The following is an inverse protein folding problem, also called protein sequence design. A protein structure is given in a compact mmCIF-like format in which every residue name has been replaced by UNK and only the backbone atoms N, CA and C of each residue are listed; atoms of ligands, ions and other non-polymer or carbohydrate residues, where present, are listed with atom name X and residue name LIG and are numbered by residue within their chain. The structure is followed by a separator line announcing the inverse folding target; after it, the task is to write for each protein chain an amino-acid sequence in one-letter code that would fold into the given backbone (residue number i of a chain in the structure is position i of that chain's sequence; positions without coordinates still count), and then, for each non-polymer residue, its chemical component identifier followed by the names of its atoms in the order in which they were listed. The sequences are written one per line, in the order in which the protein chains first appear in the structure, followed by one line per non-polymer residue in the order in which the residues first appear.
data_IF_273865885670
#
_entry.id   IF_273865885670
#
_cell.length_a   1.000
_cell.length_b   1.000
_cell.length_c   1.000
_cell.angle_alpha   90.00
_cell.angle_beta   90.00
_cell.angle_gamma   90.00
#
_symmetry.space_group_name_H-M   'P 1'
#
loop_
_entity.id
_entity.type
_entity.pdbx_description
1 polymer ?
#
# COMPACT_ATOMS: atom_id res chain seq x y z
N UNK A 1 27.98 62.25 -70.82
CA UNK A 1 29.57 63.32 -70.70
C UNK A 1 29.53 63.82 -69.41
N UNK A 2 29.69 63.47 -68.41
CA UNK A 2 29.67 63.04 -66.99
C UNK A 2 29.74 64.34 -66.17
N UNK A 3 28.82 63.99 -65.18
CA UNK A 3 28.51 65.87 -63.76
C UNK A 3 28.05 64.74 -62.84
N UNK A 4 29.10 65.19 -61.60
CA UNK A 4 29.30 64.18 -60.49
C UNK A 4 28.43 65.17 -59.58
N UNK A 5 27.75 63.90 -58.52
CA UNK A 5 27.38 64.01 -57.44
C UNK A 5 27.56 63.57 -56.41
N UNK A 6 27.86 63.96 -55.22
CA UNK A 6 28.00 63.05 -53.91
C UNK A 6 27.00 62.30 -53.00
N UNK A 7 27.63 61.53 -52.26
CA UNK A 7 27.58 60.67 -51.43
C UNK A 7 27.05 61.09 -50.42
N UNK A 8 24.78 60.47 -50.18
CA UNK A 8 24.58 59.94 -48.62
C UNK A 8 23.61 59.30 -49.00
N UNK A 9 24.80 57.92 -48.31
CA UNK A 9 24.22 56.37 -48.05
C UNK A 9 23.09 56.22 -46.77
N UNK A 10 21.52 56.42 -47.06
CA UNK A 10 21.07 56.06 -46.37
C UNK A 10 20.80 54.54 -45.70
N UNK A 11 20.98 54.01 -45.02
CA UNK A 11 21.14 52.36 -44.78
C UNK A 11 19.56 52.16 -44.42
N UNK A 12 18.89 51.75 -45.25
CA UNK A 12 17.42 51.27 -44.17
C UNK A 12 17.45 50.01 -43.98
N UNK A 13 17.58 49.64 -42.57
CA UNK A 13 17.67 48.88 -42.30
C UNK A 13 16.21 47.91 -41.92
N UNK A 14 15.78 47.05 -42.97
CA UNK A 14 14.54 46.61 -42.96
C UNK A 14 14.63 45.55 -41.87
N UNK A 15 13.35 45.45 -40.79
CA UNK A 15 13.07 44.89 -39.69
C UNK A 15 12.72 43.20 -40.62
N UNK A 16 13.58 42.90 -39.91
CA UNK A 16 13.61 41.34 -39.78
C UNK A 16 12.84 40.79 -38.65
N UNK A 17 11.89 39.94 -39.68
CA UNK A 17 10.53 39.33 -39.37
C UNK A 17 11.09 38.67 -38.93
N UNK A 18 11.40 38.21 -37.77
CA UNK A 18 11.81 36.83 -36.65
C UNK A 18 10.35 35.98 -36.84
N UNK A 19 10.80 35.39 -37.22
CA UNK A 19 9.62 33.59 -37.36
C UNK A 19 9.47 33.67 -35.87
N UNK A 20 8.29 33.67 -35.56
CA UNK A 20 8.00 33.31 -34.09
C UNK A 20 8.41 31.26 -34.46
N UNK A 21 8.79 30.48 -33.23
CA UNK A 21 9.50 29.25 -33.17
C UNK A 21 8.58 28.62 -33.28
N UNK A 22 8.05 27.56 -34.05
CA UNK A 22 6.80 26.58 -34.55
C UNK A 22 6.34 26.44 -32.68
N UNK A 23 5.23 26.26 -32.69
CA UNK A 23 5.10 25.86 -31.17
C UNK A 23 5.09 24.24 -31.27
N UNK A 24 6.14 23.85 -30.05
CA UNK A 24 6.35 22.36 -29.82
C UNK A 24 5.19 21.16 -30.49
N UNK A 25 5.12 20.25 -30.86
CA UNK A 25 4.57 19.38 -30.93
C UNK A 25 3.72 19.13 -29.66
N UNK A 26 2.23 19.51 -29.60
CA UNK A 26 1.26 19.22 -28.78
C UNK A 26 1.14 17.60 -28.72
N UNK A 27 2.64 16.92 -27.47
CA UNK A 27 2.52 15.66 -26.94
C UNK A 27 1.07 15.60 -26.51
N UNK A 28 -0.08 14.78 -27.22
CA UNK A 28 -1.31 14.33 -26.56
C UNK A 28 -0.55 13.58 -25.73
N UNK A 29 -0.65 13.74 -24.38
CA UNK A 29 -0.08 12.92 -23.07
C UNK A 29 -1.53 11.69 -23.40
N UNK A 30 -1.08 10.59 -22.93
CA UNK A 30 -2.61 9.85 -23.67
C UNK A 30 -3.23 10.00 -22.67
N UNK A 31 -4.38 9.57 -22.35
CA UNK A 31 -5.33 10.27 -21.34
C UNK A 31 -5.43 8.67 -20.75
N UNK A 32 -5.46 7.79 -21.62
CA UNK A 32 -5.89 6.34 -21.45
C UNK A 32 -4.81 5.16 -21.35
N UNK A 33 -4.66 4.30 -20.96
CA UNK A 33 -3.87 3.03 -20.86
C UNK A 33 -4.26 2.59 -22.93
N UNK A 34 -3.23 1.81 -22.99
CA UNK A 34 -3.12 1.26 -24.18
C UNK A 34 -4.30 0.25 -24.63
N UNK A 35 -4.96 0.00 -25.71
CA UNK A 35 -5.60 -1.65 -26.38
C UNK A 35 -4.59 -2.74 -25.60
N UNK A 36 -5.21 -3.58 -24.93
CA UNK A 36 -4.22 -4.66 -24.10
C UNK A 36 -3.52 -4.55 -22.96
N UNK A 37 -3.55 -3.46 -22.27
CA UNK A 37 -2.89 -2.80 -20.99
C UNK A 37 -3.58 -3.18 -19.60
N UNK A 38 -5.57 -3.38 -19.90
CA UNK A 38 -6.43 -4.58 -18.93
C UNK A 38 -6.21 -5.92 -19.03
N UNK A 39 -5.51 -6.56 -18.37
CA UNK A 39 -5.77 -7.82 -17.60
C UNK A 39 -7.33 -7.73 -17.56
N UNK A 40 -7.99 -8.57 -18.47
CA UNK A 40 -9.70 -8.94 -17.63
C UNK A 40 -9.39 -9.96 -16.87
N UNK A 41 -9.55 -9.84 -15.62
CA UNK A 41 -9.14 -11.17 -14.87
C UNK A 41 -10.58 -12.05 -15.40
N UNK A 42 -10.00 -13.32 -15.79
CA UNK A 42 -11.10 -14.39 -15.75
C UNK A 42 -11.05 -15.11 -14.80
N UNK A 43 -12.32 -14.83 -13.35
CA UNK A 43 -12.35 -16.32 -12.34
C UNK A 43 -12.05 -17.91 -12.94
N UNK A 44 -11.19 -17.87 -13.22
CA UNK A 44 -10.91 -19.36 -13.25
C UNK A 44 -11.77 -20.10 -12.09
N UNK A 45 -12.63 -21.12 -11.88
CA UNK A 45 -13.04 -21.49 -10.96
C UNK A 45 -12.73 -22.88 -11.13
N UNK A 46 -11.07 -22.90 -10.46
CA UNK A 46 -10.88 -24.13 -10.13
C UNK A 46 -11.28 -25.24 -8.95
N UNK A 47 -12.15 -26.01 -9.02
CA UNK A 47 -12.96 -26.53 -7.91
C UNK A 47 -11.77 -27.34 -7.10
N UNK A 48 -10.69 -26.75 -6.83
CA UNK A 48 -10.29 -27.22 -5.13
C UNK A 48 -11.07 -27.80 -4.05
N UNK A 49 -10.84 -28.22 -3.28
CA UNK A 49 -11.84 -28.84 -1.93
C UNK A 49 -12.32 -27.66 -1.17
N UNK A 50 -13.48 -28.43 -0.80
CA UNK A 50 -14.17 -27.13 -0.01
C UNK A 50 -13.76 -26.28 0.85
N UNK A 51 -12.83 -26.07 0.71
CA UNK A 51 -12.16 -24.79 1.63
C UNK A 51 -13.41 -23.51 1.67
N UNK A 52 -13.62 -22.99 3.27
CA UNK A 52 -14.80 -21.74 3.53
C UNK A 52 -13.66 -20.77 2.54
N UNK A 53 -14.10 -20.47 1.32
CA UNK A 53 -13.79 -19.03 0.09
C UNK A 53 -14.15 -18.15 1.00
N UNK A 54 -13.39 -17.02 0.78
CA UNK A 54 -14.00 -15.79 1.74
C UNK A 54 -15.34 -15.54 1.16
N UNK A 55 -16.12 -14.85 1.61
CA UNK A 55 -17.38 -14.84 1.42
C UNK A 55 -17.59 -14.03 0.34
N UNK A 56 -17.81 -15.00 -0.88
CA UNK A 56 -18.11 -14.15 -2.47
C UNK A 56 -19.48 -13.28 -2.20
N UNK A 57 -19.06 -12.38 -2.16
CA UNK A 57 -19.87 -10.81 -2.44
C UNK A 57 -21.02 -10.88 -4.19
N UNK A 58 -21.34 -12.01 -3.24
CA UNK A 58 -22.74 -12.04 -4.50
C UNK A 58 -23.15 -11.14 -5.27
N UNK A 59 -23.28 -11.21 -6.51
CA UNK A 59 -23.68 -9.98 -7.62
C UNK A 59 -22.90 -8.69 -7.56
N UNK A 60 -22.01 -8.89 -6.92
CA UNK A 60 -20.84 -7.94 -7.34
C UNK A 60 -20.90 -6.62 -6.37
N UNK A 61 -20.19 -5.92 -6.18
CA UNK A 61 -20.31 -4.32 -5.01
C UNK A 61 -20.95 -3.88 -5.16
N UNK A 62 -23.08 -3.63 -5.29
CA UNK A 62 -23.68 -2.86 -5.14
C UNK A 62 -23.85 -1.79 -4.75
N UNK A 63 -23.07 -2.00 -3.04
CA UNK A 63 -23.13 -0.54 -2.29
C UNK A 63 -22.15 -0.68 -1.19
N UNK A 64 -21.99 0.39 -0.49
CA UNK A 64 -20.85 0.58 0.44
C UNK A 64 -21.69 -0.47 1.47
N UNK A 65 -20.22 -1.26 2.18
CA UNK A 65 -20.91 -1.90 3.38
C UNK A 65 -20.98 -0.61 4.45
N UNK A 66 -21.90 -0.38 5.75
CA UNK A 66 -22.36 0.39 6.41
C UNK A 66 -20.92 0.42 7.34
N UNK A 67 -20.50 1.97 7.09
CA UNK A 67 -19.44 2.79 8.07
C UNK A 67 -19.97 3.31 8.94
N UNK A 68 -20.16 3.23 9.92
CA UNK A 68 -20.62 3.91 11.02
C UNK A 68 -20.13 4.41 11.99
N UNK A 69 -20.04 5.47 12.47
CA UNK A 69 -19.53 5.99 13.74
C UNK A 69 -19.21 4.94 14.70
N UNK A 70 -17.41 4.76 14.91
CA UNK A 70 -17.28 4.31 16.03
C UNK A 70 -18.02 4.16 17.61
N UNK A 71 -18.86 3.12 17.75
CA UNK A 71 -19.53 3.03 18.87
C UNK A 71 -19.14 2.38 20.38
N UNK A 72 -18.18 1.57 20.08
CA UNK A 72 -17.53 1.21 21.30
C UNK A 72 -16.47 1.96 21.94
N UNK A 73 -15.76 1.54 22.65
CA UNK A 73 -14.39 2.15 22.94
C UNK A 73 -12.78 1.16 22.14
N UNK A 74 -12.13 2.19 21.63
CA UNK A 74 -11.18 1.22 20.82
C UNK A 74 -10.15 0.44 22.14
N UNK A 75 -9.91 -0.88 22.11
CA UNK A 75 -8.95 -1.81 23.27
C UNK A 75 -8.06 -1.51 23.13
N UNK A 76 -7.71 -0.35 24.01
CA UNK A 76 -6.36 -0.11 24.15
C UNK A 76 -5.31 -1.10 25.37
N UNK A 77 -6.81 -1.78 25.77
CA UNK A 77 -6.21 -3.28 27.00
C UNK A 77 -7.03 -4.30 26.22
N UNK A 78 -6.51 -5.68 26.38
CA UNK A 78 -6.65 -6.94 26.42
C UNK A 78 -5.93 -8.00 25.29
N UNK A 79 -4.57 -7.72 25.00
CA UNK A 79 -4.00 -8.48 24.18
C UNK A 79 -4.51 -9.83 24.34
N UNK A 80 -5.03 -11.08 23.32
CA UNK A 80 -4.87 -12.73 24.17
C UNK A 80 -3.97 -12.87 25.01
N UNK A 81 -4.24 -13.52 25.93
CA UNK A 81 -2.83 -13.84 26.98
C UNK A 81 -2.67 -15.21 26.87
N UNK A 82 -1.35 -15.34 26.46
CA UNK A 82 -0.71 -16.87 26.80
C UNK A 82 -1.22 -17.73 27.99
N UNK A 83 -0.98 -19.04 28.27
CA UNK A 83 -1.02 -19.72 29.28
C UNK A 83 -0.40 -19.09 30.77
N UNK A 84 0.88 -18.11 29.94
CA UNK A 84 2.21 -17.94 31.39
C UNK A 84 2.76 -16.58 30.03
N UNK A 85 2.94 -15.63 30.84
CA UNK A 85 4.44 -14.83 30.30
C UNK A 85 5.52 -15.36 30.89
N UNK A 86 6.65 -15.60 30.04
CA UNK A 86 7.97 -16.03 30.42
C UNK A 86 8.92 -15.20 30.91
N UNK A 87 8.88 -13.90 30.27
CA UNK A 87 9.62 -12.78 30.21
C UNK A 87 9.15 -11.44 30.45
N UNK A 88 9.52 -10.08 30.43
CA UNK A 88 8.69 -8.90 30.37
C UNK A 88 8.89 -8.36 28.94
N UNK A 89 10.34 -9.05 28.24
CA UNK A 89 11.18 -8.87 27.07
C UNK A 89 12.13 -9.67 26.76
N UNK A 90 11.84 -9.88 25.16
CA UNK A 90 13.19 -10.88 24.98
C UNK A 90 14.56 -10.27 24.89
N UNK A 91 15.99 -10.24 25.48
CA UNK A 91 17.16 -9.77 25.42
C UNK A 91 17.91 -10.23 24.02
N UNK A 92 18.36 -8.95 23.69
CA UNK A 92 19.15 -8.84 22.44
C UNK A 92 20.06 -10.13 23.11
N UNK A 93 20.99 -11.65 21.80
CA UNK A 93 21.64 -12.13 21.47
C UNK A 93 22.52 -11.87 20.74
N UNK A 94 23.93 -12.45 20.99
CA UNK A 94 24.87 -12.49 20.08
C UNK A 94 24.67 -12.83 18.64
N UNK A 95 25.44 -13.02 17.52
CA UNK A 95 25.11 -14.37 16.33
C UNK A 95 25.23 -15.15 17.21
N UNK A 96 24.34 -16.19 15.96
CA UNK A 96 23.99 -17.69 16.62
C UNK A 96 25.61 -18.43 16.61
N UNK A 97 26.40 -19.03 16.99
CA UNK A 97 27.19 -19.57 17.23
C UNK A 97 27.80 -20.55 16.02
N UNK A 98 26.87 -21.03 14.99
CA UNK A 98 26.32 -21.54 14.01
C UNK A 98 26.77 -21.02 12.66
N UNK A 99 26.21 -19.83 12.74
CA UNK A 99 26.34 -18.64 11.74
C UNK A 99 28.25 -18.49 11.24
N UNK A 100 28.59 -19.60 11.05
CA UNK A 100 29.99 -18.93 10.45
C UNK A 100 30.58 -19.72 9.00
N UNK A 101 29.63 -19.48 8.25
CA UNK A 101 29.68 -19.62 6.76
C UNK A 101 30.19 -18.66 5.97
N UNK A 102 31.61 -18.52 5.45
CA UNK A 102 32.43 -17.29 4.78
C UNK A 102 32.85 -18.47 3.43
N UNK A 103 32.73 -17.49 2.42
CA UNK A 103 33.54 -18.28 1.04
C UNK A 103 33.97 -17.21 0.57
N UNK A 104 34.88 -17.26 0.62
CA UNK A 104 35.48 -15.91 -0.03
C UNK A 104 36.46 -16.42 -1.15
N UNK A 105 36.26 -17.44 -2.04
CA UNK A 105 36.70 -18.50 -3.00
C UNK A 105 35.80 -18.34 -3.98
N UNK A 106 34.45 -18.15 -3.66
CA UNK A 106 33.43 -17.98 -4.31
C UNK A 106 32.95 -19.28 -5.27
N UNK A 107 33.48 -20.05 -4.20
CA UNK A 107 33.30 -21.31 -5.07
C UNK A 107 32.88 -22.30 -4.49
N UNK A 108 31.99 -23.45 -4.75
CA UNK A 108 31.31 -24.53 -4.09
C UNK A 108 32.40 -25.24 -2.78
N UNK A 109 32.75 -25.18 -1.28
CA UNK A 109 32.97 -25.12 -0.80
C UNK A 109 32.20 -27.01 -0.29
N UNK A 110 31.46 -27.41 -0.43
CA UNK A 110 30.93 -28.32 0.07
C UNK A 110 29.83 -28.96 -1.29
N UNK A 111 30.08 -30.72 -0.88
CA UNK A 111 29.39 -31.93 -2.08
C UNK A 111 28.23 -31.05 -2.16
N UNK A 112 27.51 -31.37 -3.56
CA UNK A 112 26.44 -30.88 -4.18
C UNK A 112 25.12 -31.67 -4.37
N UNK A 113 24.16 -31.68 -3.58
CA UNK A 113 23.40 -32.90 -3.19
C UNK A 113 22.46 -33.27 -4.78
N UNK A 114 23.01 -32.55 -5.45
CA UNK A 114 22.19 -32.76 -7.15
C UNK A 114 23.06 -31.84 -7.94
N UNK A 115 23.14 -32.31 -9.18
CA UNK A 115 23.87 -31.52 -10.08
C UNK A 115 23.14 -30.11 -10.19
N UNK A 116 24.12 -29.22 -10.28
CA UNK A 116 24.16 -27.89 -9.81
C UNK A 116 23.17 -27.38 -8.84
N UNK A 117 23.35 -27.94 -8.17
CA UNK A 117 22.51 -27.79 -6.59
C UNK A 117 23.34 -27.44 -5.32
N UNK A 118 24.05 -26.17 -4.97
CA UNK A 118 25.19 -26.40 -3.98
C UNK A 118 24.09 -26.73 -2.52
N UNK A 119 24.87 -27.51 -1.50
CA UNK A 119 24.12 -27.81 -0.71
C UNK A 119 23.99 -26.27 0.58
N UNK A 120 22.71 -26.89 1.15
CA UNK A 120 22.18 -25.49 1.78
C UNK A 120 20.44 -25.55 1.60
N UNK A 121 20.09 -24.16 2.42
CA UNK A 121 18.83 -23.83 2.39
C UNK A 121 17.81 -24.81 3.25
N UNK A 122 16.96 -24.34 3.85
CA UNK A 122 16.27 -25.53 4.76
C UNK A 122 15.30 -25.50 3.87
N UNK A 123 14.54 -26.88 3.95
CA UNK A 123 13.00 -27.51 3.26
C UNK A 123 13.59 -27.87 1.78
N UNK A 124 14.97 -28.09 1.49
CA UNK A 124 15.36 -28.31 0.00
C UNK A 124 15.59 -29.93 -0.39
N UNK A 125 15.83 -30.80 1.23
CA UNK A 125 15.75 -32.00 1.13
C UNK A 125 14.70 -32.82 0.36
N UNK A 126 13.75 -32.35 -0.66
CA UNK A 126 12.61 -32.95 -1.22
C UNK A 126 11.57 -33.61 -0.33
N UNK A 127 11.56 -33.18 1.04
CA UNK A 127 10.60 -33.01 1.74
C UNK A 127 9.12 -31.91 0.83
N UNK A 128 7.82 -32.54 1.15
CA UNK A 128 6.88 -32.15 0.42
C UNK A 128 6.64 -30.58 1.09
N UNK A 129 6.33 -29.41 0.88
CA UNK A 129 5.90 -28.65 1.52
C UNK A 129 4.42 -28.28 2.37
N UNK A 130 4.65 -27.75 3.30
CA UNK A 130 3.11 -27.30 3.47
C UNK A 130 2.64 -25.94 4.02
N UNK A 131 1.83 -25.24 3.00
CA UNK A 131 1.52 -24.20 2.99
C UNK A 131 0.32 -23.68 4.00
N UNK A 132 0.51 -23.77 5.35
CA UNK A 132 0.02 -23.52 6.55
C UNK A 132 1.03 -23.23 7.51
N UNK A 133 0.12 -22.19 8.66
CA UNK A 133 1.16 -21.92 9.70
C UNK A 133 1.48 -23.07 10.52
N UNK A 134 3.05 -22.84 11.31
CA UNK A 134 3.42 -24.12 12.20
C UNK A 134 3.58 -23.59 13.24
N UNK A 135 3.35 -22.52 13.80
CA UNK A 135 3.15 -22.01 15.46
C UNK A 135 2.34 -21.46 15.66
N UNK A 136 2.13 -20.71 17.38
CA UNK A 136 1.06 -19.69 16.97
C UNK A 136 2.52 -18.43 16.94
N UNK A 137 3.17 -17.92 16.53
CA UNK A 137 3.59 -16.80 16.09
C UNK A 137 3.50 -16.62 14.32
N UNK A 138 3.08 -17.99 13.94
CA UNK A 138 3.11 -17.72 12.84
C UNK A 138 1.46 -17.65 12.50
N UNK A 139 0.68 -18.22 13.62
CA UNK A 139 -0.84 -18.02 13.65
C UNK A 139 -0.96 -16.54 13.87
N UNK A 140 -0.60 -16.03 14.79
CA UNK A 140 -1.17 -14.83 15.16
C UNK A 140 -0.30 -13.91 13.88
N UNK A 141 0.15 -14.10 13.68
CA UNK A 141 1.23 -12.58 12.54
C UNK A 141 0.69 -13.20 10.74
N UNK A 142 0.22 -14.32 10.95
CA UNK A 142 -0.46 -14.26 9.62
C UNK A 142 -2.39 -13.91 9.76
N UNK A 143 -3.16 -14.15 10.95
CA UNK A 143 -3.96 -13.45 11.85
C UNK A 143 -4.20 -11.46 11.05
N UNK A 144 -2.85 -11.70 11.93
CA UNK A 144 -2.97 -9.98 11.87
C UNK A 144 -2.99 -9.08 10.18
N UNK A 145 -2.05 -10.57 9.79
CA UNK A 145 -1.98 -9.92 7.92
C UNK A 145 -3.45 -10.13 6.92
N UNK A 146 -4.52 -11.22 7.99
CA UNK A 146 -5.93 -11.53 7.06
C UNK A 146 -6.84 -9.88 7.99
N UNK A 147 -6.71 -9.46 8.91
CA UNK A 147 -6.68 -8.05 9.39
C UNK A 147 -6.61 -7.34 8.35
N UNK A 148 -5.10 -6.86 8.13
CA UNK A 148 -5.23 -6.18 7.01
C UNK A 148 -5.44 -5.97 5.45
N UNK A 149 -5.54 -7.71 5.03
CA UNK A 149 -6.27 -7.85 3.92
C UNK A 149 -7.74 -7.63 3.77
N UNK A 150 -8.44 -8.19 4.52
CA UNK A 150 -9.64 -7.47 5.07
C UNK A 150 -10.29 -5.61 5.11
N UNK A 151 -9.39 -5.02 5.25
CA UNK A 151 -9.20 -3.64 5.69
C UNK A 151 -8.99 -2.73 4.23
N UNK A 152 -8.23 -3.76 3.86
CA UNK A 152 -7.82 -2.97 2.35
C UNK A 152 -8.75 -3.23 1.42
N UNK A 153 -9.51 -3.90 1.28
CA UNK A 153 -10.27 -4.89 0.35
C UNK A 153 -11.44 -3.85 0.33
N UNK A 154 -11.91 -4.08 1.95
CA UNK A 154 -12.85 -2.91 2.07
C UNK A 154 -12.76 -1.94 2.04
N UNK A 155 -11.59 -1.27 2.08
CA UNK A 155 -11.38 0.60 2.08
C UNK A 155 -11.24 0.82 0.14
N UNK A 156 -10.30 -0.31 -0.60
CA UNK A 156 -11.02 -0.31 -1.99
C UNK A 156 -12.25 0.19 -2.24
N UNK A 157 -13.16 -0.86 -2.09
CA UNK A 157 -14.13 -0.90 -2.28
C UNK A 157 -15.15 0.41 -1.87
N UNK A 158 -15.07 0.88 -0.44
CA UNK A 158 -15.78 1.67 0.08
C UNK A 158 -15.28 2.96 -0.88
N UNK A 159 -14.49 3.68 -1.16
CA UNK A 159 -14.37 4.74 -1.56
C UNK A 159 -14.47 4.79 -3.40
N UNK A 160 -14.66 3.95 -4.17
CA UNK A 160 -15.29 3.52 -5.14
C UNK A 160 -17.02 3.38 -5.38
N UNK A 161 -17.31 3.09 -3.98
CA UNK A 161 -18.73 3.35 -3.47
C UNK A 161 -19.40 4.54 -3.30
N UNK A 162 -18.31 5.56 -2.48
CA UNK A 162 -19.05 6.94 -1.93
C UNK A 162 -19.19 7.94 -2.43
N UNK A 163 -17.98 7.69 -3.82
CA UNK A 163 -17.84 8.98 -4.48
C UNK A 163 -18.49 8.93 -5.93
N UNK A 164 -18.99 9.99 -6.54
CA UNK A 164 -18.94 10.05 -7.79
C UNK A 164 -18.57 10.20 -8.98
N UNK A 165 -18.41 9.70 -10.24
CA UNK A 165 -17.33 10.12 -10.76
C UNK A 165 -16.91 11.17 -11.27
N UNK A 166 -17.65 12.24 -10.79
CA UNK A 166 -17.34 13.55 -11.26
C UNK A 166 -16.48 13.86 -10.08
N UNK A 167 -17.05 13.53 -8.40
CA UNK A 167 -15.77 13.61 -7.78
C UNK A 167 -14.55 13.41 -7.62
N UNK A 168 -14.35 11.95 -8.30
CA UNK A 168 -12.87 11.51 -8.91
C UNK A 168 -12.33 12.31 -10.10
N UNK A 169 -12.83 12.78 -11.28
CA UNK A 169 -12.62 13.80 -11.86
C UNK A 169 -11.92 14.66 -11.44
N UNK A 170 -12.72 15.59 -10.79
CA UNK A 170 -12.59 16.92 -9.77
C UNK A 170 -11.10 16.57 -8.93
N UNK A 171 -10.89 15.13 -8.54
CA UNK A 171 -9.54 14.90 -8.06
C UNK A 171 -8.53 14.11 -8.99
N UNK A 172 -9.14 14.44 -10.20
CA UNK A 172 -8.18 13.89 -11.48
C UNK A 172 -7.97 12.31 -11.84
N UNK A 173 -8.53 11.79 -10.88
CA UNK A 173 -8.70 10.57 -11.24
C UNK A 173 -9.57 9.86 -12.55
N UNK A 174 -9.72 9.92 -13.21
CA UNK A 174 -10.26 9.00 -14.25
C UNK A 174 -11.11 7.74 -14.16
N UNK A 175 -11.88 7.49 -15.44
CA UNK A 175 -12.07 5.53 -15.29
C UNK A 175 -10.76 5.19 -15.09
N UNK A 176 -9.56 5.01 -15.88
CA UNK A 176 -8.85 4.54 -15.38
C UNK A 176 -8.10 3.73 -14.68
N UNK A 177 -8.34 4.69 -13.88
CA UNK A 177 -7.34 5.01 -12.60
C UNK A 177 -8.79 3.75 -11.35
N UNK A 178 -10.06 4.91 -11.74
CA UNK A 178 -10.66 3.73 -10.49
C UNK A 178 -11.11 2.06 -11.40
N UNK A 179 -11.04 1.60 -12.29
CA UNK A 179 -10.34 0.44 -12.91
C UNK A 179 -9.36 -0.04 -12.43
N UNK A 180 -8.17 0.47 -12.64
CA UNK A 180 -6.99 0.15 -11.88
C UNK A 180 -7.63 0.08 -9.95
N UNK A 181 -8.08 0.64 -9.31
CA UNK A 181 -8.12 0.56 -8.54
C UNK A 181 -9.12 -0.79 -7.86
N UNK A 182 -10.26 -0.64 -8.63
CA UNK A 182 -11.17 -2.01 -8.72
C UNK A 182 -10.22 -3.32 -8.97
N UNK A 183 -9.21 -3.53 -10.39
CA UNK A 183 -8.52 -4.40 -10.10
C UNK A 183 -7.48 -4.75 -8.79
N UNK A 184 -7.46 -3.88 -8.07
CA UNK A 184 -5.96 -3.99 -6.60
C UNK A 184 -7.14 -4.56 -5.68
N UNK A 185 -8.33 -3.87 -5.93
CA UNK A 185 -9.54 -4.87 -5.10
C UNK A 185 -9.82 -6.23 -5.15
N UNK A 186 -9.48 -6.70 -6.46
CA UNK A 186 -9.03 -7.98 -6.81
C UNK A 186 -8.24 -9.24 -6.16
N UNK A 187 -7.04 -7.92 -6.13
CA UNK A 187 -5.83 -8.85 -5.57
C UNK A 187 -5.66 -9.06 -4.18
N UNK A 188 -7.01 -7.97 -3.64
CA UNK A 188 -6.81 -8.19 -1.81
C UNK A 188 -7.74 -9.38 -1.66
N UNK A 189 -8.36 -9.63 -2.88
CA UNK A 189 -9.71 -11.05 -2.50
C UNK A 189 -8.59 -12.16 -2.61
N UNK A 190 -7.87 -12.00 -3.84
CA UNK A 190 -6.69 -13.00 -3.81
C UNK A 190 -6.27 -13.07 -2.58
N UNK A 191 -5.53 -12.25 -1.99
CA UNK A 191 -4.70 -12.19 -0.74
C UNK A 191 -5.42 -12.70 0.82
N UNK A 192 -6.39 -12.21 0.58
CA UNK A 192 -7.60 -12.23 1.77
C UNK A 192 -7.83 -14.02 1.61
N UNK A 193 -8.09 -14.43 0.42
CA UNK A 193 -8.10 -15.81 0.58
C UNK A 193 -6.92 -16.70 0.66
N UNK A 194 -5.57 -16.29 0.57
CA UNK A 194 -4.44 -17.20 0.75
C UNK A 194 -4.39 -17.07 2.05
N UNK A 195 -4.67 -16.27 2.97
CA UNK A 195 -4.27 -16.05 4.30
C UNK A 195 -5.43 -16.60 5.00
N UNK A 196 -6.27 -16.71 4.40
CA UNK A 196 -7.89 -17.62 4.88
C UNK A 196 -7.12 -19.14 5.40
N UNK A 197 -6.88 -19.70 3.73
CA UNK A 197 -6.31 -20.63 3.78
C UNK A 197 -5.46 -21.20 4.68
N UNK A 198 -4.52 -20.55 4.78
CA UNK A 198 -3.34 -20.55 5.14
C UNK A 198 -3.53 -20.74 7.16
N UNK A 199 -4.52 -20.17 7.39
CA UNK A 199 -5.31 -20.41 8.94
C UNK A 199 -6.39 -21.41 9.13
N UNK A 200 -6.68 -21.51 7.72
CA UNK A 200 -7.65 -22.81 8.44
C UNK A 200 -9.53 -22.43 9.22
N UNK A 201 -10.22 -23.39 9.69
CA UNK A 201 -11.23 -22.86 10.17
C UNK A 201 -11.32 -21.70 11.16
N UNK A 202 -10.25 -21.33 11.75
CA UNK A 202 -10.25 -20.52 12.80
C UNK A 202 -9.63 -19.13 12.35
N UNK A 203 -9.88 -18.87 10.72
CA UNK A 203 -9.56 -17.61 10.14
C UNK A 203 -10.08 -16.11 10.71
N UNK A 204 -9.72 -15.28 11.35
CA UNK A 204 -10.15 -14.33 11.33
C UNK A 204 -11.31 -13.45 9.95
N UNK A 205 -12.62 -13.31 10.23
CA UNK A 205 -13.10 -12.60 9.73
C UNK A 205 -13.50 -11.16 9.28
N UNK A 206 -13.62 -10.80 8.08
CA UNK A 206 -13.56 -9.66 7.72
C UNK A 206 -14.74 -8.32 9.07
N UNK A 207 -14.41 -7.48 9.30
CA UNK A 207 -14.93 -6.70 10.38
C UNK A 207 -15.48 -5.27 9.77
N UNK A 208 -16.24 -4.33 10.68
CA UNK A 208 -16.96 -3.05 10.05
C UNK A 208 -15.85 -2.08 10.70
N UNK A 209 -15.98 -1.31 9.49
CA UNK A 209 -15.02 -0.18 9.83
C UNK A 209 -15.17 1.05 9.63
N UNK A 210 -14.79 2.49 10.38
CA UNK A 210 -14.90 3.69 10.82
C UNK A 210 -13.57 4.33 9.64
N UNK A 211 -13.64 5.23 8.91
CA UNK A 211 -12.74 5.62 8.28
C UNK A 211 -13.02 7.28 8.25
N UNK A 212 -11.62 8.42 8.43
CA UNK A 212 -11.97 9.54 8.68
C UNK A 212 -11.48 10.25 7.26
N UNK A 213 -12.66 10.01 6.37
CA UNK A 213 -12.44 11.07 4.80
C UNK A 213 -13.58 11.32 4.96
N UNK A 214 -13.58 12.47 3.79
CA UNK A 214 -14.92 12.58 3.34
C UNK A 214 -14.55 13.45 2.02
N UNK A 215 -12.91 13.28 1.11
CA UNK A 215 -12.87 13.52 -0.24
C UNK A 215 -11.98 12.35 -0.85
N UNK A 216 -12.10 12.14 -2.23
CA UNK A 216 -11.23 11.19 -2.67
C UNK A 216 -9.73 11.70 -2.72
N UNK A 217 -9.24 12.69 -2.09
CA UNK A 217 -7.99 13.22 -1.91
C UNK A 217 -7.69 12.63 -0.20
N UNK A 218 -8.32 12.99 0.54
CA UNK A 218 -8.56 12.23 1.39
C UNK A 218 -8.55 10.49 1.83
N UNK A 219 -9.43 10.22 1.13
CA UNK A 219 -9.64 9.16 0.78
C UNK A 219 -8.19 7.74 -0.12
N UNK A 220 -7.74 8.64 -0.80
CA UNK A 220 -6.40 8.51 -1.76
C UNK A 220 -5.37 8.52 -0.85
N UNK A 221 -4.85 9.64 0.11
CA UNK A 221 -4.06 9.69 1.17
C UNK A 221 -4.42 8.48 2.67
N UNK A 222 -5.61 8.29 2.75
CA UNK A 222 -5.75 7.20 3.71
C UNK A 222 -5.35 5.83 3.07
N UNK A 223 -5.86 5.07 2.08
CA UNK A 223 -5.53 4.34 1.10
C UNK A 223 -3.49 4.08 1.39
N UNK A 224 -2.70 4.89 0.71
CA UNK A 224 -1.80 5.38 0.71
C UNK A 224 -0.88 4.96 1.61
N UNK A 225 -1.59 5.23 3.27
CA UNK A 225 -0.71 5.21 4.49
C UNK A 225 -1.24 4.01 4.81
N UNK A 226 -2.14 3.38 4.62
CA UNK A 226 -2.30 2.05 4.85
C UNK A 226 -1.86 1.10 4.90
N UNK A 227 -1.86 1.03 3.16
CA UNK A 227 -1.63 -0.13 2.41
C UNK A 227 0.21 -0.58 3.08
N UNK A 228 0.81 1.27 3.18
CA UNK A 228 2.23 1.06 3.70
C UNK A 228 2.79 0.67 4.67
N UNK A 229 1.90 1.14 6.13
CA UNK A 229 1.75 0.28 7.39
C UNK A 229 1.63 -1.05 7.27
N UNK A 230 0.41 -1.84 6.22
CA UNK A 230 0.70 -3.05 6.20
C UNK A 230 1.66 -3.78 5.68
N UNK A 231 2.00 -2.80 4.58
CA UNK A 231 3.66 -3.42 4.17
C UNK A 231 4.90 -3.83 4.69
N UNK A 232 5.31 -2.39 6.09
CA UNK A 232 5.89 -2.48 6.92
C UNK A 232 5.99 -3.63 7.71
N UNK A 233 4.45 -4.18 8.30
CA UNK A 233 4.07 -5.13 8.90
C UNK A 233 4.30 -6.43 8.82
N UNK A 234 4.43 -6.90 7.65
CA UNK A 234 4.31 -8.05 6.59
C UNK A 234 6.07 -8.19 6.57
N UNK A 235 6.72 -7.33 6.41
CA UNK A 235 8.29 -7.25 5.97
C UNK A 235 8.89 -6.97 7.25
N UNK A 236 8.43 -6.73 8.35
CA UNK A 236 8.95 -7.01 9.61
C UNK A 236 9.20 -8.60 10.16
N UNK A 237 7.84 -9.31 10.58
CA UNK A 237 7.75 -10.53 10.96
C UNK A 237 7.54 -11.37 9.70
N UNK A 238 7.87 -11.43 8.09
CA UNK A 238 7.72 -12.43 6.74
C UNK A 238 9.01 -13.84 7.94
N UNK A 239 10.69 -12.59 7.82
CA UNK A 239 11.43 -13.93 7.73
C UNK A 239 12.07 -14.51 9.21
N UNK A 240 10.36 -14.46 9.99
CA UNK A 240 10.68 -14.56 11.71
C UNK A 240 9.56 -16.19 11.60
N UNK A 241 8.81 -16.13 10.38
CA UNK A 241 7.67 -17.06 10.57
C UNK A 241 8.59 -18.62 10.61
N UNK A 242 8.39 -19.70 11.10
CA UNK A 242 8.35 -20.89 11.46
C UNK A 242 8.22 -21.70 10.07
N UNK A 243 7.07 -20.88 9.64
CA UNK A 243 6.55 -21.39 8.25
C UNK A 243 7.44 -21.11 6.74
N UNK A 244 7.93 -21.49 5.95
CA UNK A 244 8.87 -20.82 4.96
C UNK A 244 8.23 -20.71 4.06
N UNK A 245 7.28 -21.40 3.62
CA UNK A 245 6.49 -21.71 2.53
C UNK A 245 5.57 -20.52 2.54
N UNK A 246 4.22 -20.41 3.71
CA UNK A 246 4.03 -19.17 3.62
C UNK A 246 4.65 -18.09 3.87
N UNK A 247 5.97 -18.02 4.54
CA UNK A 247 6.61 -16.86 3.91
C UNK A 247 6.95 -16.46 2.43
N UNK A 248 6.91 -17.41 1.87
CA UNK A 248 7.25 -17.61 0.44
C UNK A 248 6.07 -16.85 -0.59
N UNK A 249 4.66 -17.79 0.10
CA UNK A 249 3.62 -16.79 -0.69
C UNK A 249 3.23 -15.45 0.16
N UNK A 250 3.33 -15.19 1.30
CA UNK A 250 3.07 -13.50 1.63
C UNK A 250 4.48 -12.44 1.10
N UNK A 251 5.63 -13.20 0.45
CA UNK A 251 6.28 -12.35 0.07
C UNK A 251 6.07 -11.95 -1.26
N UNK A 252 5.00 -12.77 -2.10
CA UNK A 252 4.73 -12.28 -3.39
C UNK A 252 3.50 -11.78 -3.27
N UNK A 253 2.70 -11.75 -2.25
CA UNK A 253 1.68 -10.65 -2.03
C UNK A 253 2.22 -9.43 -1.51
N UNK A 254 2.97 -9.49 -0.78
CA UNK A 254 3.52 -8.08 0.08
C UNK A 254 4.45 -7.23 -1.25
N UNK A 255 4.89 -8.02 -2.78
CA UNK A 255 5.51 -7.58 -3.35
C UNK A 255 4.57 -6.59 -4.07
N UNK A 256 3.40 -6.92 -3.91
CA UNK A 256 1.99 -6.27 -4.69
C UNK A 256 1.65 -5.41 -4.13
N UNK A 257 1.61 -5.25 -2.74
CA UNK A 257 1.13 -4.29 -2.16
C UNK A 257 1.46 -3.04 -1.88
N UNK A 258 3.29 -3.76 -1.85
CA UNK A 258 4.26 -2.33 -2.35
C UNK A 258 3.77 -1.41 -3.69
N UNK A 259 3.74 -2.21 -4.34
CA UNK A 259 3.19 -1.66 -5.92
C UNK A 259 2.25 -0.74 -5.89
N UNK A 260 1.14 -1.12 -4.73
CA UNK A 260 -0.30 -0.65 -4.92
C UNK A 260 -0.08 0.56 -4.11
N UNK A 261 0.56 0.94 -3.01
CA UNK A 261 1.19 1.99 -2.48
C UNK A 261 2.08 3.14 -3.12
N UNK A 262 2.48 3.07 -4.18
CA UNK A 262 3.29 3.38 -4.95
C UNK A 262 2.39 3.89 -6.19
N UNK A 263 1.53 3.27 -5.92
CA UNK A 263 0.20 3.87 -7.32
C UNK A 263 -0.26 5.43 -6.60
N UNK A 264 -0.57 4.53 -5.53
CA UNK A 264 -1.36 5.80 -4.72
C UNK A 264 -0.66 6.35 -4.54
N UNK A 265 0.45 6.83 -4.38
CA UNK A 265 1.25 8.07 -4.20
C UNK A 265 1.43 8.57 -5.98
N UNK A 266 1.34 7.97 -7.23
CA UNK A 266 1.35 8.41 -8.05
C UNK A 266 -0.06 9.12 -8.48
N UNK A 267 -1.16 8.51 -8.17
CA UNK A 267 -2.48 9.00 -8.09
C UNK A 267 -2.42 10.76 -7.50
N UNK A 268 -1.70 10.81 -6.28
CA UNK A 268 -1.72 11.44 -5.56
C UNK A 268 -0.65 12.95 -6.04
N UNK A 269 0.01 12.59 -7.45
CA UNK A 269 1.20 13.59 -8.01
C UNK A 269 2.33 13.55 -6.91
N UNK A 270 2.49 12.32 -5.96
CA UNK A 270 3.56 12.16 -5.72
C UNK A 270 4.47 11.79 -6.15
N UNK A 271 5.95 11.48 -5.53
CA UNK A 271 7.18 10.67 -6.33
C UNK A 271 6.64 9.20 -5.98
N UNK A 272 6.74 8.16 -6.34
CA UNK A 272 5.77 6.36 -6.46
C UNK A 272 6.65 6.06 -5.33
N UNK A 273 8.33 5.88 -5.35
CA UNK A 273 9.34 5.94 -5.02
C UNK A 273 10.18 6.69 -4.40
N UNK A 274 10.12 6.71 -2.76
CA UNK A 274 10.58 7.75 -1.94
C UNK A 274 12.04 7.26 -1.30
N UNK A 275 11.89 5.83 -1.05
CA UNK A 275 12.91 5.36 -0.19
C UNK A 275 13.82 3.95 -1.35
N UNK A 276 14.80 3.58 -0.39
CA UNK A 276 15.93 2.57 -1.18
C UNK A 276 15.56 1.19 -0.69
N UNK A 277 15.28 0.86 1.11
CA UNK A 277 14.78 0.24 1.23
C UNK A 277 13.32 0.12 2.35
N UNK A 278 12.10 -0.90 1.81
CA UNK A 278 11.13 -1.09 3.23
C UNK A 278 11.40 -1.59 4.57
N UNK A 279 10.76 -0.65 5.21
CA UNK A 279 10.86 -0.36 6.66
C UNK A 279 9.97 -1.90 7.25
N UNK A 280 10.57 -2.93 7.86
CA UNK A 280 10.02 -4.30 8.90
C UNK A 280 9.02 -3.38 10.25
N UNK A 281 8.20 -3.62 10.63
CA UNK A 281 7.16 -3.29 11.86
C UNK A 281 7.59 -4.52 12.75
N UNK A 282 7.23 -4.23 14.19
CA UNK A 282 6.42 -5.67 14.84
C UNK A 282 5.48 -5.48 14.69
N UNK A 283 4.51 -6.70 14.49
CA UNK A 283 3.42 -6.64 14.76
C UNK A 283 2.20 -5.80 15.55
N UNK A 284 3.11 -5.56 17.08
CA UNK A 284 2.43 -4.64 17.81
C UNK A 284 2.28 -3.41 17.30
N UNK A 285 3.03 -3.01 16.45
CA UNK A 285 3.40 -1.31 15.89
C UNK A 285 1.94 -1.35 15.04
N UNK A 286 1.67 -2.41 13.97
CA UNK A 286 0.78 -2.42 13.05
C UNK A 286 -0.34 -2.85 13.48
N UNK A 287 -0.60 -3.66 14.39
CA UNK A 287 -2.07 -3.45 15.21
C UNK A 287 -2.16 -2.24 15.55
N UNK A 288 -1.26 -1.34 16.27
CA UNK A 288 -1.20 -0.34 16.77
C UNK A 288 -2.16 0.74 15.93
N UNK A 289 -1.87 0.81 14.52
CA UNK A 289 -2.04 1.50 13.74
C UNK A 289 -3.59 0.91 12.89
N UNK A 290 -3.78 -0.58 12.82
CA UNK A 290 -4.71 -0.85 11.92
C UNK A 290 -6.06 -0.67 13.13
N UNK A 291 -6.08 -1.03 14.42
CA UNK A 291 -7.12 -1.35 15.53
C UNK A 291 -8.02 -0.20 15.53
N UNK A 292 -7.64 0.71 15.49
CA UNK A 292 -8.11 2.32 15.83
C UNK A 292 -9.31 2.36 14.76
N UNK A 293 -9.54 1.59 13.33
CA UNK A 293 -9.83 1.85 12.72
C UNK A 293 -11.48 0.75 12.23
N UNK A 294 -11.15 0.02 13.35
CA UNK A 294 -12.17 -1.25 13.12
C UNK A 294 -13.19 -0.90 14.25
N UNK A 295 -14.30 -0.92 14.02
CA UNK A 295 -15.80 -0.47 14.66
C UNK A 295 -16.27 -1.79 15.61
N UNK A 296 -16.75 -2.82 14.57
CA UNK A 296 -17.00 -4.30 15.40
C UNK A 296 -16.29 -5.29 14.94
N UNK A 297 -16.17 -6.80 15.24
CA UNK A 297 -16.07 -7.39 14.29
C UNK A 297 -17.41 -8.49 14.86
N UNK A 298 -17.35 -10.08 14.19
CA UNK A 298 -18.08 -10.65 13.84
C UNK A 298 -18.29 -11.38 14.79
N UNK A 299 -19.23 -12.07 16.30
CA UNK A 299 -19.49 -12.52 16.98
C UNK A 299 -18.41 -13.74 16.80
N UNK A 300 -18.11 -14.67 17.96
CA UNK A 300 -17.01 -15.61 18.15
C UNK A 300 -15.60 -15.57 17.65
N UNK A 301 -15.27 -14.29 17.41
CA UNK A 301 -13.50 -13.61 16.64
C UNK A 301 -12.83 -13.80 18.02
N UNK A 302 -11.67 -14.24 18.24
CA UNK A 302 -10.49 -14.28 19.32
C UNK A 302 -10.07 -12.85 18.79
N UNK A 303 -9.52 -12.06 19.56
CA UNK A 303 -8.49 -11.18 19.63
C UNK A 303 -7.24 -11.26 19.35
N UNK A 304 -6.95 -10.53 18.25
CA UNK A 304 -5.02 -10.96 18.36
C UNK A 304 -3.92 -10.80 19.74
N UNK A 305 -3.19 -11.20 19.65
CA UNK A 305 -1.91 -11.45 20.70
C UNK A 305 -1.11 -10.10 21.12
N UNK A 306 -1.70 -9.43 19.89
CA UNK A 306 -0.80 -8.27 19.59
C UNK A 306 -0.95 -6.73 20.67
N UNK A 307 -0.14 -6.34 21.35
CA UNK A 307 0.05 -5.16 22.26
C UNK A 307 -0.83 -3.99 21.58
N UNK A 308 -1.72 -3.12 21.97
CA UNK A 308 -1.82 -1.42 21.14
C UNK A 308 -0.65 -0.79 22.09
N UNK A 309 0.18 0.12 21.52
CA UNK A 309 0.55 1.06 22.16
C UNK A 309 -0.13 2.27 22.12
N UNK A 310 -0.18 3.52 23.01
CA UNK A 310 -0.64 4.87 23.38
C UNK A 310 -0.19 5.41 21.71
N UNK A 311 -1.10 6.17 21.31
CA UNK A 311 -1.71 6.66 20.09
C UNK A 311 -0.21 7.87 19.83
N UNK A 312 0.27 7.72 18.78
CA UNK A 312 1.76 8.74 18.45
C UNK A 312 1.59 9.89 17.45
N UNK A 313 1.32 10.97 18.17
CA UNK A 313 0.70 12.20 17.39
C UNK A 313 1.65 12.84 16.50
N UNK A 314 1.85 12.46 15.03
CA UNK A 314 2.86 13.30 14.31
C UNK A 314 2.42 14.98 14.03
N UNK A 315 2.95 15.68 14.44
CA UNK A 315 2.59 16.83 14.36
C UNK A 315 2.49 18.05 12.80
N UNK A 316 3.77 17.09 12.69
CA UNK A 316 4.06 18.06 10.78
C UNK A 316 4.42 16.71 9.45
N UNK A 317 3.23 15.62 9.97
CA UNK A 317 2.94 15.11 8.42
C UNK A 317 2.96 15.44 7.45
N UNK A 318 3.43 15.10 6.29
CA UNK A 318 3.85 15.95 5.04
C UNK A 318 2.22 15.90 4.44
N UNK A 319 1.16 17.42 4.27
CA UNK A 319 -0.11 17.29 3.78
C UNK A 319 -0.10 16.62 2.39
N UNK A 320 -0.22 16.04 1.49
CA UNK A 320 -0.23 15.90 0.03
C UNK A 320 -1.20 16.94 -0.59
N UNK A 321 -2.09 17.37 -0.21
CA UNK A 321 -3.13 18.68 -0.47
C UNK A 321 -2.10 19.74 -0.19
N UNK A 322 -1.13 20.06 -0.49
CA UNK A 322 -0.31 20.91 -0.27
C UNK A 322 0.46 21.18 -2.00
N UNK A 323 1.18 22.27 -2.40
CA UNK A 323 1.93 22.57 -3.19
C UNK A 323 3.06 21.88 -3.06
N UNK A 324 3.80 22.92 -1.73
CA UNK A 324 5.18 22.01 -0.87
C UNK A 324 4.52 21.53 0.15
N UNK A 325 4.76 20.40 0.30
CA UNK A 325 4.38 19.64 1.51
C UNK A 325 5.02 20.16 2.51
N UNK A 326 6.52 20.58 2.14
CA UNK A 326 7.11 20.90 3.57
C UNK A 326 6.23 22.05 3.99
N UNK A 327 5.25 22.64 3.47
CA UNK A 327 4.91 24.08 4.28
C UNK A 327 3.33 23.23 5.28
N UNK A 328 3.46 22.39 5.33
CA UNK A 328 2.35 21.63 6.25
C UNK A 328 2.64 22.33 7.56
N UNK A 329 1.95 23.19 8.71
CA UNK A 329 1.60 23.19 10.24
C UNK A 329 2.31 22.02 11.03
N UNK A 330 3.16 22.52 11.90
CA UNK A 330 3.99 21.97 12.84
C UNK A 330 3.18 21.59 13.96
N UNK A 331 1.82 21.68 13.60
CA UNK A 331 1.24 22.15 15.08
C UNK A 331 0.27 20.50 15.09
N UNK A 332 0.06 19.87 13.89
CA UNK A 332 -1.01 18.39 13.74
C UNK A 332 -2.28 19.22 13.43
N UNK A 333 -2.58 20.53 12.87
CA UNK A 333 -3.62 21.25 12.77
C UNK A 333 -4.33 20.64 11.10
N UNK A 334 -3.58 19.54 9.94
CA UNK A 334 -3.43 19.09 8.58
C UNK A 334 -4.41 17.85 8.87
N UNK A 335 -4.77 17.24 9.57
CA UNK A 335 -4.96 15.69 10.08
C UNK A 335 -6.30 15.84 10.48
N UNK A 336 -7.39 14.80 9.45
CA UNK A 336 -8.75 15.10 9.48
C UNK A 336 -8.85 14.52 11.09
N UNK A 337 -8.29 13.48 12.03
CA UNK A 337 -8.85 13.38 13.07
C UNK A 337 -7.36 13.21 14.36
N UNK A 338 -7.78 12.47 14.89
CA UNK A 338 -6.62 12.20 15.97
C UNK A 338 -6.09 10.82 15.86
N UNK A 339 -6.36 10.39 15.08
CA UNK A 339 -5.53 8.83 15.10
C UNK A 339 -4.37 8.46 13.99
N UNK A 340 -3.49 8.06 14.28
CA UNK A 340 -2.16 7.93 14.18
C UNK A 340 -2.06 8.12 12.36
N UNK A 341 -2.73 7.30 11.63
CA UNK A 341 -3.05 7.30 10.34
C UNK A 341 -3.84 7.98 9.53
N UNK A 342 -4.64 8.93 10.09
CA UNK A 342 -5.76 9.76 9.80
C UNK A 342 -5.02 10.21 8.74
N UNK A 343 -6.12 11.00 7.46
CA UNK A 343 -5.36 11.71 6.64
C UNK A 343 -5.39 12.84 6.79
N UNK A 344 -4.42 13.43 5.46
CA UNK A 344 -4.47 14.99 5.46
C UNK A 344 -5.61 15.47 5.19
N UNK A 345 -5.88 16.50 5.63
CA UNK A 345 -7.29 17.57 5.43
C UNK A 345 -7.19 17.81 3.86
N UNK A 346 -8.00 17.89 3.49
CA UNK A 346 -7.74 18.79 1.95
C UNK A 346 -8.64 20.23 1.74
N UNK A 347 -9.11 20.55 2.31
CA UNK A 347 -9.62 21.63 2.48
C UNK A 347 -8.94 22.58 2.95
N UNK A 348 -8.20 23.11 2.63
CA UNK A 348 -7.06 24.15 3.18
C UNK A 348 -7.39 25.43 2.84
N UNK A 349 -7.38 26.25 3.98
CA UNK A 349 -7.63 27.43 4.19
C UNK A 349 -6.97 28.90 3.16
N UNK A 350 -5.63 28.71 2.91
CA UNK A 350 -4.92 28.81 2.13
C UNK A 350 -5.14 28.77 0.36
N UNK A 351 -5.22 29.17 0.16
CA UNK A 351 -6.08 28.51 -1.90
C UNK A 351 -4.69 28.48 -2.46
N UNK A 352 -3.41 29.56 -1.64
CA UNK A 352 -2.63 30.14 -2.96
C UNK A 352 -1.23 28.75 -2.73
N UNK A 353 -1.47 27.47 -1.70
CA UNK A 353 -0.78 26.38 -1.04
C UNK A 353 -1.36 25.04 -1.38
N UNK A 354 -2.72 25.24 -2.26
CA UNK A 354 -3.38 24.23 -2.63
C UNK A 354 -3.13 23.40 -3.86
N UNK A 355 -2.91 22.51 -4.34
CA UNK A 355 -2.68 21.56 -5.32
C UNK A 355 -4.20 21.70 -6.10
N UNK A 356 -4.37 22.75 -6.99
CA UNK A 356 -5.82 23.17 -7.75
C UNK A 356 -5.94 22.71 -8.79
N UNK A 357 -5.63 21.56 -9.67
CA UNK A 357 -5.22 20.88 -10.62
C UNK A 357 -5.27 19.39 -10.53
N UNK A 358 -5.23 18.21 -11.52
CA UNK A 358 -4.99 16.83 -11.43
C UNK A 358 -3.21 17.36 -11.65
N UNK A 359 -2.62 16.55 -11.09
CA UNK A 359 -0.90 16.80 -11.52
C UNK A 359 -1.23 15.35 -12.69
N UNK A 360 -1.31 15.76 -13.96
CA UNK A 360 -1.34 14.66 -14.60
C UNK A 360 0.14 14.29 -14.22
N UNK A 361 -0.13 12.92 -14.12
CA UNK A 361 1.18 11.73 -13.69
C UNK A 361 2.26 12.44 -15.18
N UNK A 362 3.59 12.83 -14.77
CA UNK A 362 4.71 12.59 -15.67
C UNK A 362 4.93 11.21 -15.76
N UNK A 363 4.25 10.80 -17.11
CA UNK A 363 4.67 9.59 -17.78
C UNK A 363 5.65 10.06 -18.56
N UNK A 364 6.92 9.31 -17.45
CA UNK A 364 8.19 9.24 -18.18
C UNK A 364 8.18 7.70 -18.92
#
# INVERSE_FOLDING_TARGET
MFTRSAIAAILAVAPAILAAPAPAPQVTEPASFGPDVQVSYQAQSTAGPDYPLAEELGDGYTSATYHGPYTGTPTTTGAANGPTTLAASIPPLPLNPTATYYNTGGKPINPLPAPYTPAGGLGTNGTLPRYMVESDFDYESIALGLYQEWIELDLFHDGLARFSEAEFLEAGLTSEYMSLIEFMADQETGHSTLLTNMLGETAPKQCVYDYPYNTVREWLDFMQRLTRFGESGVWGYINHLDSREVGQLLAQSIATEARQQQIFRQMSGLTPMDVWFENGWPQSWSWTMLAPYISYCPENQTRLAWQNFPVLHILNNANINRYSPNDTAQDGSEVTGSRITDPSISNLTDWTQQIRTPLLPFII
#
